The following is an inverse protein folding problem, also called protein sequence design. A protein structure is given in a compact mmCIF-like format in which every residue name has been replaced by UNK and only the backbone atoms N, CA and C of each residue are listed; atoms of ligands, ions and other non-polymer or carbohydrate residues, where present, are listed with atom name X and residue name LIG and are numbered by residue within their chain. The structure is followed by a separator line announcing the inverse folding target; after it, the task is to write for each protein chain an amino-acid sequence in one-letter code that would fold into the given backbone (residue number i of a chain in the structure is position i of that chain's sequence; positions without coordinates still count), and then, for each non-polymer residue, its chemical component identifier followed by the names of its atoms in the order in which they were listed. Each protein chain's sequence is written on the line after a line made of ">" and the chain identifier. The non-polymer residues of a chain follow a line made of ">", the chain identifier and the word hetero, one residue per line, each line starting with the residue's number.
data_IF_754329630567
#
_entry.id   IF_754329630567
#
_cell.length_a   1.000
_cell.length_b   1.000
_cell.length_c   1.000
_cell.angle_alpha   90.00
_cell.angle_beta   90.00
_cell.angle_gamma   90.00
#
_symmetry.space_group_name_H-M   'P 1'
#
loop_
_entity.id
_entity.type
_entity.pdbx_description
1 polymer ?
#
# COMPACT_ATOMS: atom_id res chain seq x y z
N UNK A 1 29.94 -2.11 10.52
CA UNK A 1 29.42 -3.56 9.53
C UNK A 1 28.35 -4.24 9.35
N UNK A 2 27.61 -3.37 9.46
CA UNK A 2 25.75 -3.71 8.87
C UNK A 2 25.60 -3.20 7.59
N UNK A 3 26.13 -2.24 6.83
CA UNK A 3 25.90 -1.59 5.75
C UNK A 3 26.80 -1.81 4.03
N UNK A 4 27.11 -3.44 4.41
CA UNK A 4 28.03 -4.47 3.58
C UNK A 4 27.24 -5.60 3.06
N UNK A 5 25.80 -5.95 3.10
CA UNK A 5 25.32 -7.14 3.03
C UNK A 5 24.51 -6.87 2.15
N UNK A 6 23.58 -5.87 1.24
CA UNK A 6 22.67 -5.33 0.64
C UNK A 6 23.59 -4.75 -1.00
N UNK A 7 24.90 -4.98 -1.04
CA UNK A 7 25.35 -5.16 -2.49
C UNK A 7 25.53 -6.82 -3.17
N UNK A 8 25.25 -7.68 -2.47
CA UNK A 8 25.41 -9.22 -2.98
C UNK A 8 24.13 -10.20 -3.25
N UNK A 9 23.45 -9.64 -4.54
CA UNK A 9 22.79 -10.53 -5.04
C UNK A 9 22.79 -9.97 -6.35
N UNK A 10 23.38 -10.09 -7.39
CA UNK A 10 23.60 -9.89 -8.66
C UNK A 10 23.73 -10.61 -9.79
N UNK A 11 22.40 -11.15 -10.17
CA UNK A 11 22.76 -12.66 -11.45
C UNK A 11 21.44 -11.65 -12.45
N UNK A 12 22.29 -11.07 -13.14
CA UNK A 12 21.95 -10.43 -14.72
C UNK A 12 20.58 -9.37 -15.02
N UNK A 13 20.36 -8.21 -13.66
CA UNK A 13 20.43 -7.13 -13.96
C UNK A 13 20.55 -5.90 -13.64
N UNK A 14 21.45 -5.44 -14.60
CA UNK A 14 22.85 -4.17 -14.51
C UNK A 14 22.34 -3.09 -13.66
N UNK A 15 22.26 -2.94 -12.27
CA UNK A 15 21.15 -1.93 -11.31
C UNK A 15 22.51 -0.20 -11.16
N UNK A 16 23.81 -0.20 -12.36
CA UNK A 16 24.58 0.55 -12.22
C UNK A 16 24.52 1.44 -13.52
N UNK A 17 23.15 1.18 -14.16
CA UNK A 17 23.30 2.30 -15.20
C UNK A 17 22.69 3.36 -14.89
N UNK A 18 22.10 3.46 -13.43
CA UNK A 18 21.49 5.02 -13.09
C UNK A 18 22.80 5.65 -12.36
N UNK A 19 24.13 5.79 -12.45
CA UNK A 19 24.89 6.55 -11.97
C UNK A 19 24.94 7.62 -12.65
N UNK A 20 24.14 7.67 -14.23
CA UNK A 20 24.47 8.75 -15.26
C UNK A 20 23.27 9.63 -14.95
N UNK A 21 22.19 9.32 -14.21
CA UNK A 21 20.71 9.73 -13.84
C UNK A 21 20.60 11.08 -13.05
N UNK A 22 21.73 11.33 -12.84
CA UNK A 22 21.62 11.87 -11.36
C UNK A 22 22.01 13.37 -11.39
N UNK A 23 22.65 13.44 -12.94
CA UNK A 23 23.32 14.67 -12.86
C UNK A 23 22.83 15.90 -14.01
N UNK A 24 21.57 15.51 -14.48
CA UNK A 24 21.05 15.88 -15.37
C UNK A 24 19.40 16.80 -15.48
N UNK A 25 19.23 16.20 -13.71
CA UNK A 25 17.66 16.73 -13.47
C UNK A 25 18.20 18.44 -12.77
N UNK A 26 18.44 19.72 -14.21
CA UNK A 26 18.15 21.02 -14.52
C UNK A 26 16.77 20.79 -13.91
N UNK A 27 16.70 21.41 -12.89
CA UNK A 27 15.18 21.97 -12.36
C UNK A 27 14.19 21.67 -13.25
N UNK A 28 13.14 20.89 -13.19
CA UNK A 28 11.61 20.94 -13.81
C UNK A 28 11.06 20.67 -12.19
N UNK A 29 9.99 21.61 -12.64
CA UNK A 29 9.30 21.97 -11.54
C UNK A 29 8.61 20.33 -10.94
N UNK A 30 8.64 19.89 -10.44
CA UNK A 30 8.61 18.89 -9.52
C UNK A 30 6.83 19.20 -9.05
N UNK A 31 6.27 18.05 -9.76
CA UNK A 31 4.65 18.06 -9.41
C UNK A 31 4.14 18.21 -7.99
N UNK A 32 3.34 18.81 -7.32
CA UNK A 32 2.78 19.06 -5.96
C UNK A 32 2.16 18.29 -5.90
N UNK A 33 2.14 17.42 -4.32
CA UNK A 33 1.32 16.39 -4.11
C UNK A 33 1.15 16.67 -3.08
N UNK A 34 -0.44 16.81 -2.18
CA UNK A 34 -0.95 16.73 -1.00
C UNK A 34 -1.56 15.39 -0.84
N UNK A 35 -1.14 15.33 0.53
CA UNK A 35 -0.94 13.81 1.36
C UNK A 35 -2.22 14.33 2.50
N UNK A 36 -3.18 14.12 2.54
CA UNK A 36 -4.25 14.78 2.82
C UNK A 36 -4.64 13.43 4.43
N UNK A 37 -4.38 13.96 5.58
CA UNK A 37 -4.19 12.89 6.20
C UNK A 37 -3.20 11.73 6.36
N UNK A 38 -1.86 12.00 6.63
CA UNK A 38 -0.41 11.53 7.14
C UNK A 38 -0.69 10.76 8.54
N UNK A 39 -1.55 9.37 8.38
CA UNK A 39 -1.46 8.56 9.67
C UNK A 39 -0.06 7.26 9.00
N UNK A 40 -0.32 6.38 9.21
CA UNK A 40 0.57 5.36 8.80
C UNK A 40 0.69 4.70 7.52
N UNK A 41 -0.64 4.98 6.38
CA UNK A 41 -0.21 4.60 4.98
C UNK A 41 -0.57 5.97 4.55
N UNK A 42 -1.10 7.19 4.59
CA UNK A 42 -0.38 8.47 4.20
C UNK A 42 0.93 8.55 4.54
N UNK A 43 1.78 8.37 5.67
CA UNK A 43 2.94 9.25 5.90
C UNK A 43 3.90 8.37 5.17
N UNK A 44 3.56 6.81 4.93
CA UNK A 44 3.93 6.05 3.89
C UNK A 44 4.08 6.16 2.41
N UNK A 45 3.45 6.67 2.14
CA UNK A 45 2.95 7.05 1.09
C UNK A 45 4.01 8.39 0.79
N UNK A 46 3.58 9.41 1.46
CA UNK A 46 4.56 10.69 1.45
C UNK A 46 6.24 10.25 1.20
N UNK A 47 6.73 9.50 2.19
CA UNK A 47 7.88 8.96 2.01
C UNK A 47 8.37 8.47 0.79
N UNK A 48 7.49 7.84 0.18
CA UNK A 48 7.72 6.96 -1.01
C UNK A 48 7.89 7.56 -2.26
N UNK A 49 7.16 8.51 -2.52
CA UNK A 49 7.25 9.49 -3.60
C UNK A 49 8.04 10.72 -3.56
N UNK A 50 8.26 11.16 -2.46
CA UNK A 50 9.02 12.38 -2.16
C UNK A 50 10.32 12.67 -2.81
N UNK A 51 10.67 11.11 -3.28
CA UNK A 51 12.27 11.62 -4.20
C UNK A 51 11.90 12.28 -5.82
N UNK A 52 10.62 12.21 -6.20
CA UNK A 52 10.07 13.01 -7.77
C UNK A 52 8.95 13.72 -7.48
N UNK A 53 8.40 13.53 -6.50
CA UNK A 53 7.73 14.61 -6.52
C UNK A 53 7.94 15.68 -4.92
N UNK A 54 7.01 16.81 -5.03
CA UNK A 54 7.15 17.86 -3.79
C UNK A 54 5.66 17.97 -2.79
N UNK A 55 6.20 16.90 -1.81
CA UNK A 55 4.90 16.48 -1.11
C UNK A 55 4.67 16.98 0.46
N UNK A 56 3.69 17.60 0.39
CA UNK A 56 3.13 18.52 1.67
C UNK A 56 2.24 17.55 2.08
N UNK A 57 2.54 17.16 3.44
CA UNK A 57 1.94 16.15 4.31
C UNK A 57 0.93 16.68 5.20
N UNK A 58 -0.53 16.58 5.66
CA UNK A 58 -1.39 17.38 6.54
C UNK A 58 -1.88 15.82 7.75
N UNK A 59 -1.89 16.63 8.95
CA UNK A 59 -2.59 16.07 9.81
C UNK A 59 -3.04 17.07 11.07
N UNK A 60 -4.04 16.85 11.47
CA UNK A 60 -4.59 17.99 13.07
C UNK A 60 -3.68 17.88 13.80
N UNK A 61 -2.49 16.44 14.16
CA UNK A 61 -1.79 16.95 15.38
C UNK A 61 -0.09 17.31 14.72
N UNK A 62 0.07 18.68 14.04
CA UNK A 62 1.95 18.61 13.41
C UNK A 62 2.38 17.82 13.78
N UNK A 63 2.63 17.99 15.21
CA UNK A 63 3.59 17.09 15.99
C UNK A 63 4.08 15.16 15.76
N UNK A 64 3.17 14.85 15.44
CA UNK A 64 3.06 13.68 14.35
C UNK A 64 3.81 13.67 13.40
N UNK A 65 4.28 14.73 12.42
CA UNK A 65 4.41 14.96 11.42
C UNK A 65 5.79 14.80 11.17
N UNK A 66 7.31 15.52 12.44
CA UNK A 66 8.15 15.21 12.75
C UNK A 66 9.19 14.14 12.14
N UNK A 67 8.76 13.64 12.12
CA UNK A 67 9.36 12.39 11.14
C UNK A 67 9.60 12.51 9.69
N UNK A 68 8.32 12.86 8.78
CA UNK A 68 8.58 13.52 7.72
C UNK A 68 8.89 14.53 7.48
N UNK A 69 9.08 15.78 8.19
CA UNK A 69 9.68 16.90 8.50
C UNK A 69 11.39 16.56 8.35
N UNK A 70 12.24 15.62 9.41
CA UNK A 70 13.13 15.31 9.07
C UNK A 70 13.89 14.50 7.69
N UNK A 71 12.99 14.35 6.61
CA UNK A 71 12.90 13.64 5.65
C UNK A 71 12.98 14.76 4.42
N UNK A 72 12.81 16.25 4.97
CA UNK A 72 12.54 17.13 3.52
C UNK A 72 11.31 17.67 3.59
N UNK A 73 9.88 16.55 4.24
CA UNK A 73 8.72 16.56 3.37
C UNK A 73 8.13 17.90 4.22
N UNK A 74 7.23 18.68 3.23
CA UNK A 74 6.46 19.85 3.80
C UNK A 74 5.51 19.43 4.63
N UNK A 75 5.29 19.96 5.60
CA UNK A 75 4.28 19.69 6.59
C UNK A 75 3.64 21.00 7.03
N UNK A 76 1.91 20.38 7.08
CA UNK A 76 0.65 21.37 7.73
C UNK A 76 0.23 20.75 8.82
N UNK A 77 -0.78 21.63 9.26
CA UNK A 77 -1.94 21.12 9.78
C UNK A 77 -3.60 21.57 9.01
N UNK A 78 -2.55 22.50 8.41
CA UNK A 78 -3.57 23.36 7.13
C UNK A 78 -4.41 22.87 6.17
N UNK A 79 -5.51 21.65 5.89
CA UNK A 79 -5.55 21.50 4.35
C UNK A 79 -6.22 22.00 3.17
N UNK A 80 -6.61 23.40 3.84
CA UNK A 80 -6.82 24.25 2.60
C UNK A 80 -5.66 24.86 2.02
N UNK A 81 -4.64 25.17 2.68
CA UNK A 81 -3.26 25.31 1.94
C UNK A 81 -2.51 24.35 1.16
N UNK A 82 -3.03 23.01 2.01
CA UNK A 82 -2.41 21.98 1.32
C UNK A 82 -3.23 21.94 -0.70
N UNK A 83 -4.21 21.88 0.21
CA UNK A 83 -4.80 21.46 -1.26
C UNK A 83 -4.78 22.58 -2.22
N UNK A 84 -4.84 23.47 -1.98
CA UNK A 84 -4.37 25.03 -2.87
C UNK A 84 -3.16 24.53 -3.50
N UNK A 85 -2.03 24.18 -2.86
CA UNK A 85 -1.10 24.32 -3.70
C UNK A 85 -0.42 23.15 -4.55
N UNK A 86 -1.18 22.23 -4.46
CA UNK A 86 -0.99 21.05 -5.15
C UNK A 86 -1.74 20.45 -6.54
N UNK A 87 -1.35 19.87 -7.23
CA UNK A 87 -2.15 19.38 -8.53
C UNK A 87 -2.94 18.18 -7.83
N UNK A 88 -2.36 17.37 -7.42
CA UNK A 88 -2.82 15.87 -7.33
C UNK A 88 -2.76 15.49 -5.61
N UNK A 89 -3.87 15.07 -5.15
CA UNK A 89 -4.68 15.29 -4.06
C UNK A 89 -4.80 13.60 -3.14
N UNK A 90 -3.62 13.16 -2.59
CA UNK A 90 -4.23 12.27 -1.77
C UNK A 90 -4.74 12.31 -0.43
N UNK A 91 -5.84 11.53 -0.25
CA UNK A 91 -7.05 11.17 0.90
C UNK A 91 -6.07 9.68 1.66
N UNK A 92 -6.18 10.07 2.76
CA UNK A 92 -5.11 9.15 3.28
C UNK A 92 -6.05 9.26 4.97
N UNK A 93 -7.52 9.65 4.94
CA UNK A 93 -7.85 9.62 6.50
C UNK A 93 -8.78 8.49 7.20
N UNK A 94 -9.53 8.40 7.88
CA UNK A 94 -10.48 7.53 8.00
C UNK A 94 -11.43 7.34 7.53
N UNK A 95 -12.24 6.03 6.95
CA UNK A 95 -13.58 6.21 5.97
C UNK A 95 -14.58 7.14 6.67
N UNK A 96 -15.22 7.07 7.46
CA UNK A 96 -15.91 7.94 8.42
C UNK A 96 -15.51 9.31 8.02
N UNK A 97 -14.54 9.79 7.57
CA UNK A 97 -14.37 11.37 7.63
C UNK A 97 -13.99 11.71 6.40
N UNK A 98 -13.82 10.95 5.42
CA UNK A 98 -13.62 11.28 3.78
C UNK A 98 -14.84 12.33 3.28
N UNK A 99 -16.01 11.69 3.76
CA UNK A 99 -17.52 13.08 3.19
C UNK A 99 -17.65 14.23 3.49
N UNK A 100 -17.25 14.27 5.47
CA UNK A 100 -17.22 15.62 6.18
C UNK A 100 -16.32 16.41 5.44
N UNK A 101 -15.04 15.61 5.11
CA UNK A 101 -13.57 16.28 4.61
C UNK A 101 -13.39 16.89 2.93
N UNK A 102 -14.38 15.87 2.04
CA UNK A 102 -14.43 16.04 0.87
C UNK A 102 -15.41 17.66 0.87
N UNK A 103 -16.44 17.43 1.54
CA UNK A 103 -17.39 18.98 1.49
C UNK A 103 -16.63 20.37 1.88
N UNK A 104 -16.30 20.18 2.60
CA UNK A 104 -15.07 21.23 2.77
C UNK A 104 -14.36 21.70 2.33
N UNK A 105 -13.43 20.93 1.44
CA UNK A 105 -12.12 21.21 0.50
C UNK A 105 -12.92 21.03 -0.64
N UNK A 106 -14.50 20.77 -1.02
CA UNK A 106 -14.75 20.81 -2.75
C UNK A 106 -14.55 21.78 -3.45
N UNK A 107 -14.48 23.01 -3.54
CA UNK A 107 -14.17 23.84 -3.93
C UNK A 107 -12.59 24.38 -4.36
N UNK A 108 -11.88 23.67 -3.62
CA UNK A 108 -10.47 23.28 -3.49
C UNK A 108 -9.99 22.13 -4.72
N UNK A 109 -10.83 21.30 -4.36
CA UNK A 109 -10.59 20.20 -5.54
C UNK A 109 -11.13 19.84 -6.67
N UNK A 110 -11.90 21.02 -7.11
CA UNK A 110 -12.35 20.99 -8.37
C UNK A 110 -11.39 20.81 -9.61
N UNK A 111 -11.43 20.33 -10.45
CA UNK A 111 -10.45 20.01 -11.44
C UNK A 111 -9.19 19.39 -11.46
N UNK A 112 -8.94 18.98 -10.17
CA UNK A 112 -7.84 18.69 -9.64
C UNK A 112 -7.85 16.93 -9.56
N UNK A 113 -6.88 15.68 -9.45
CA UNK A 113 -6.61 14.58 -9.49
C UNK A 113 -6.65 14.20 -8.02
N UNK A 114 -7.91 13.60 -7.42
CA UNK A 114 -7.88 12.93 -6.10
C UNK A 114 -7.83 11.62 -6.44
N UNK A 115 -7.13 11.20 -5.48
CA UNK A 115 -6.98 9.25 -5.48
C UNK A 115 -6.71 9.19 -3.91
N UNK A 116 -8.12 8.43 -3.65
CA UNK A 116 -8.50 8.41 -2.58
C UNK A 116 -8.14 6.42 -2.04
N UNK A 117 -7.20 6.76 -1.33
CA UNK A 117 -6.64 5.67 0.06
C UNK A 117 -7.43 4.65 1.06
N UNK A 118 -8.56 6.20 1.35
CA UNK A 118 -10.22 5.69 2.50
C UNK A 118 -10.58 4.09 2.08
N UNK A 119 -10.02 3.31 2.60
CA UNK A 119 -11.36 1.96 2.73
C UNK A 119 -12.41 1.93 2.31
N UNK A 120 -12.97 1.18 2.18
CA UNK A 120 -14.23 1.26 2.15
C UNK A 120 -15.72 2.36 1.50
N UNK A 121 -14.85 3.71 0.97
CA UNK A 121 -15.75 4.72 0.61
C UNK A 121 -16.00 4.13 -1.15
N UNK A 122 -16.77 4.48 -1.64
CA UNK A 122 -16.93 3.82 -3.46
C UNK A 122 -16.79 4.96 -4.24
N UNK A 123 -16.57 5.30 -5.45
CA UNK A 123 -16.35 6.12 -6.43
C UNK A 123 -17.35 7.23 -6.76
N UNK A 124 -18.59 6.48 -6.84
CA UNK A 124 -19.68 6.79 -6.94
C UNK A 124 -20.43 8.02 -5.65
N UNK A 125 -19.79 7.61 -4.44
CA UNK A 125 -20.28 8.06 -3.24
C UNK A 125 -18.59 9.87 -3.52
N UNK A 126 -18.10 9.38 -3.71
CA UNK A 126 -16.84 9.88 -3.69
C UNK A 126 -17.24 11.48 -5.04
N UNK A 127 -17.39 10.29 -6.14
CA UNK A 127 -18.14 11.83 -7.21
C UNK A 127 -19.32 12.59 -6.63
N UNK A 128 -20.20 11.97 -6.19
CA UNK A 128 -21.13 12.66 -5.98
C UNK A 128 -21.43 14.11 -4.93
N UNK A 129 -20.02 13.95 -4.16
CA UNK A 129 -19.38 15.10 -3.12
C UNK A 129 -18.36 15.91 -4.41
N UNK A 130 -17.76 15.58 -5.04
CA UNK A 130 -17.12 16.34 -6.26
C UNK A 130 -16.70 16.43 -7.42
N UNK A 131 -18.12 16.50 -7.97
CA UNK A 131 -18.46 15.77 -9.20
C UNK A 131 -17.50 16.42 -10.34
N UNK A 132 -16.76 17.31 -10.08
CA UNK A 132 -15.96 17.90 -11.21
C UNK A 132 -15.00 17.79 -10.87
N UNK A 133 -14.22 16.74 -10.20
CA UNK A 133 -12.97 16.56 -9.52
C UNK A 133 -12.69 15.19 -10.52
N UNK A 134 -11.25 14.67 -10.71
CA UNK A 134 -10.69 13.26 -11.34
C UNK A 134 -10.56 12.40 -10.37
N UNK A 135 -11.29 11.90 -10.39
CA UNK A 135 -11.43 10.36 -8.73
C UNK A 135 -10.82 9.25 -9.40
N UNK A 136 -9.68 8.63 -8.44
CA UNK A 136 -9.39 7.53 -8.42
C UNK A 136 -9.74 7.00 -6.76
N UNK A 137 -9.77 5.79 -6.87
CA UNK A 137 -9.91 4.74 -5.55
C UNK A 137 -8.62 3.97 -5.62
N UNK A 138 -8.23 3.86 -4.58
CA UNK A 138 -7.00 2.72 -4.69
C UNK A 138 -6.63 2.93 -3.28
N UNK A 139 -6.09 1.21 -3.28
CA UNK A 139 -6.06 0.16 -2.23
C UNK A 139 -4.29 0.11 -2.17
N UNK A 140 -3.72 0.31 -1.03
CA UNK A 140 -2.22 -0.54 -0.82
C UNK A 140 -2.19 -1.15 0.44
N UNK A 141 -0.89 -1.57 0.48
CA UNK A 141 -0.33 -2.02 2.26
C UNK A 141 0.62 -0.91 2.74
N UNK A 142 1.56 -1.54 3.53
CA UNK A 142 2.29 -0.67 4.58
C UNK A 142 4.22 -1.08 3.90
N UNK A 143 3.94 -1.94 3.28
CA UNK A 143 5.09 -2.64 1.94
C UNK A 143 5.83 -1.15 1.09
N UNK A 144 4.46 -0.34 1.07
CA UNK A 144 4.98 1.23 -0.02
C UNK A 144 6.14 2.02 0.90
N UNK A 145 6.49 1.89 2.34
CA UNK A 145 7.48 2.74 2.61
C UNK A 145 8.63 2.47 2.60
N UNK A 146 8.85 0.99 1.76
CA UNK A 146 10.26 0.69 1.14
C UNK A 146 9.98 0.28 -0.05
N UNK A 147 9.13 0.76 -1.05
CA UNK A 147 9.14 0.85 -2.53
C UNK A 147 8.36 -0.67 -2.76
N UNK A 148 7.99 -1.63 -1.64
CA UNK A 148 7.49 -3.11 -2.65
C UNK A 148 5.63 -2.87 -2.20
N UNK A 149 5.20 -2.14 -2.09
CA UNK A 149 4.23 -2.04 -1.96
C UNK A 149 3.56 -2.63 -3.12
N UNK A 150 1.74 -3.22 -3.24
CA UNK A 150 1.33 -3.62 -4.18
C UNK A 150 0.06 -2.59 -4.10
N UNK A 151 0.01 -1.48 -4.92
CA UNK A 151 -1.15 -1.20 -5.37
C UNK A 151 -2.36 -1.42 -6.11
N UNK A 152 -3.38 -1.57 -5.70
CA UNK A 152 -4.57 -1.71 -6.80
C UNK A 152 -5.74 -0.47 -6.79
N UNK A 153 -6.20 0.13 -7.95
CA UNK A 153 -6.47 0.91 -8.00
C UNK A 153 -7.53 0.60 -9.35
N UNK A 154 -9.14 1.85 -9.30
CA UNK A 154 -9.92 1.96 -9.91
C UNK A 154 -9.86 3.72 -9.87
N UNK A 155 -10.79 3.73 -11.32
CA UNK A 155 -10.61 5.21 -11.95
C UNK A 155 -12.50 5.32 -11.81
N UNK A 156 -12.58 6.94 -11.28
CA UNK A 156 -13.34 7.55 -11.96
C UNK A 156 -13.86 7.52 -13.57
N UNK A 157 -15.13 8.10 -14.07
CA UNK A 157 -15.16 8.87 -14.76
C UNK A 157 -14.68 10.11 -15.54
N UNK A 158 -13.83 10.91 -14.62
CA UNK A 158 -13.64 11.91 -15.26
C UNK A 158 -12.23 12.09 -15.05
N UNK A 159 -11.59 10.98 -15.19
CA UNK A 159 -10.01 10.23 -15.15
C UNK A 159 -9.68 10.71 -16.81
N UNK A 160 -8.26 11.26 -16.86
CA UNK A 160 -8.08 11.00 -18.28
C UNK A 160 -7.00 10.03 -18.68
N UNK A 161 -6.58 9.87 -20.00
CA UNK A 161 -5.23 9.37 -20.27
C UNK A 161 -4.18 10.10 -19.88
N UNK A 162 -4.20 11.24 -19.67
CA UNK A 162 -3.04 11.81 -18.88
C UNK A 162 -2.97 11.61 -17.50
N UNK A 163 -4.05 11.92 -16.58
CA UNK A 163 -4.21 11.36 -15.19
C UNK A 163 -3.10 9.75 -14.88
N UNK A 164 -3.75 9.08 -15.88
CA UNK A 164 -3.04 7.72 -15.78
C UNK A 164 -1.41 7.65 -15.98
N UNK A 165 -0.71 8.70 -16.71
CA UNK A 165 0.39 8.71 -16.28
C UNK A 165 0.83 9.45 -15.28
N UNK A 166 -0.01 10.26 -14.35
CA UNK A 166 0.35 10.81 -13.17
C UNK A 166 0.62 10.24 -12.19
N UNK A 167 -0.92 9.25 -12.22
CA UNK A 167 -1.17 7.36 -11.35
C UNK A 167 0.06 6.82 -11.56
N UNK A 168 0.12 6.20 -12.88
CA UNK A 168 1.57 5.18 -13.02
C UNK A 168 2.81 5.60 -12.36
N UNK A 169 2.78 6.82 -12.17
CA UNK A 169 4.57 7.27 -11.68
C UNK A 169 4.45 7.48 -9.55
N UNK A 170 3.18 7.85 -9.53
CA UNK A 170 3.21 7.89 -8.29
C UNK A 170 2.73 6.58 -7.79
N UNK A 171 2.04 5.33 -8.57
CA UNK A 171 2.12 4.27 -8.11
C UNK A 171 3.40 3.66 -8.26
N UNK A 172 3.93 3.47 -9.23
CA UNK A 172 5.58 3.12 -9.48
C UNK A 172 6.53 3.12 -8.57
N UNK A 173 6.35 4.63 -7.56
CA UNK A 173 7.25 5.01 -6.81
C UNK A 173 6.68 4.16 -5.41
N UNK A 174 5.56 3.50 -5.50
CA UNK A 174 5.02 2.58 -4.23
C UNK A 174 5.32 1.50 -4.25
N UNK A 175 5.46 0.79 -5.31
CA UNK A 175 6.09 -0.80 -5.86
C UNK A 175 5.33 -1.12 -7.27
N UNK A 176 4.82 -2.38 -6.95
CA UNK A 176 4.06 -2.78 -7.85
C UNK A 176 2.56 -2.59 -8.27
N UNK A 177 1.90 -2.04 -9.32
CA UNK A 177 0.62 -2.09 -9.11
C UNK A 177 -0.22 -2.29 -10.45
N UNK A 178 -1.43 -2.28 -10.32
CA UNK A 178 -2.78 -2.88 -11.36
C UNK A 178 -3.60 -1.61 -11.08
N UNK A 179 -4.41 -1.56 -12.63
CA UNK A 179 -5.86 -1.19 -12.94
C UNK A 179 -6.81 -2.00 -12.61
N UNK A 180 -7.91 -2.21 -11.37
CA UNK A 180 -8.98 -3.33 -10.96
C UNK A 180 -10.35 -2.79 -11.61
N UNK A 181 -10.97 -3.62 -11.47
CA UNK A 181 -12.90 -3.13 -10.88
C UNK A 181 -12.73 -3.18 -9.83
N UNK A 182 -13.18 -1.88 -9.50
CA UNK A 182 -13.68 -1.24 -8.16
C UNK A 182 -14.23 -2.58 -7.18
N UNK A 183 -15.31 -3.37 -7.78
CA UNK A 183 -15.85 -4.46 -7.25
C UNK A 183 -14.61 -5.42 -6.65
N UNK A 184 -14.15 -5.18 -6.78
CA UNK A 184 -12.31 -6.31 -6.54
C UNK A 184 -11.76 -5.49 -4.96
N UNK A 185 -11.80 -4.68 -4.42
CA UNK A 185 -10.86 -3.25 -4.13
C UNK A 185 -10.94 -3.85 -2.38
N UNK A 186 -12.42 -4.05 -2.12
CA UNK A 186 -12.90 -4.47 -0.65
C UNK A 186 -12.03 -5.65 -0.66
N UNK A 187 -12.11 -6.68 -1.26
CA UNK A 187 -11.58 -8.31 -1.11
C UNK A 187 -10.14 -8.29 -1.48
N UNK A 188 -9.54 -6.98 -2.17
CA UNK A 188 -7.96 -6.49 -2.43
C UNK A 188 -7.37 -6.33 -1.02
N UNK A 189 -8.13 -5.14 -0.17
CA UNK A 189 -7.99 -4.70 0.81
C UNK A 189 -7.81 -5.92 2.03
N UNK A 190 -8.44 -7.06 2.28
CA UNK A 190 -8.87 -7.90 2.93
C UNK A 190 -7.54 -9.13 2.55
N UNK A 191 -7.29 -8.78 0.95
CA UNK A 191 -6.34 -10.07 0.60
C UNK A 191 -4.88 -9.58 0.63
N UNK A 192 -4.51 -8.49 0.15
CA UNK A 192 -3.57 -7.81 -0.07
C UNK A 192 -2.95 -7.02 0.86
N UNK A 193 -3.93 -5.78 1.06
CA UNK A 193 -3.97 -4.59 1.91
C UNK A 193 -3.34 -5.36 3.36
N UNK A 194 -3.80 -6.01 3.85
CA UNK A 194 -3.43 -7.36 5.53
C UNK A 194 -2.76 -7.87 5.37
N UNK A 195 -2.11 -9.08 4.35
CA UNK A 195 -1.09 -9.08 3.84
C UNK A 195 0.00 -9.44 5.08
N UNK A 196 0.71 -8.28 4.55
CA UNK A 196 1.66 -7.92 5.78
C UNK A 196 1.74 -7.90 7.10
N UNK A 197 0.49 -8.30 7.95
CA UNK A 197 0.12 -8.65 9.29
C UNK A 197 -0.10 -10.15 9.57
N UNK A 198 -0.19 -10.72 8.05
CA UNK A 198 -0.72 -12.10 8.12
C UNK A 198 0.62 -13.02 7.51
N UNK A 199 1.82 -12.04 7.17
CA UNK A 199 2.90 -13.05 6.51
C UNK A 199 4.15 -12.43 7.97
N UNK A 200 3.63 -11.20 9.21
CA UNK A 200 4.60 -11.06 10.48
C UNK A 200 3.82 -12.25 11.31
N UNK A 201 3.00 -12.76 11.05
CA UNK A 201 2.64 -13.96 12.08
C UNK A 201 3.38 -15.29 11.32
N UNK A 202 3.27 -15.69 10.24
CA UNK A 202 3.88 -16.37 9.80
C UNK A 202 5.56 -16.30 10.21
N UNK A 203 6.57 -15.22 9.99
CA UNK A 203 7.47 -15.21 10.38
C UNK A 203 7.82 -15.03 12.00
N UNK A 204 7.11 -14.60 12.76
CA UNK A 204 6.50 -14.94 13.81
C UNK A 204 6.72 -16.43 14.05
N UNK A 205 6.27 -16.94 13.74
CA UNK A 205 5.97 -18.21 14.06
C UNK A 205 7.15 -19.54 13.89
N UNK A 206 7.52 -18.72 12.58
CA UNK A 206 9.05 -19.41 12.35
C UNK A 206 10.15 -19.52 13.17
N UNK A 207 10.34 -18.04 13.50
CA UNK A 207 10.89 -17.53 14.76
C UNK A 207 10.79 -18.28 15.90
N UNK A 208 9.96 -18.40 16.53
CA UNK A 208 9.26 -19.63 17.48
C UNK A 208 9.78 -20.74 17.53
N UNK A 209 9.51 -21.74 16.22
CA UNK A 209 10.15 -22.39 15.82
C UNK A 209 11.20 -23.03 15.56
N UNK A 210 12.31 -21.95 14.99
CA UNK A 210 13.38 -21.67 15.10
C UNK A 210 14.33 -22.09 16.07
N UNK A 211 13.60 -21.25 17.57
CA UNK A 211 13.85 -21.14 18.94
C UNK A 211 14.30 -22.05 19.88
N UNK A 212 13.08 -23.29 19.01
CA UNK A 212 12.59 -24.18 20.49
C UNK A 212 13.72 -25.17 19.80
N UNK A 213 14.02 -25.19 18.94
CA UNK A 213 15.36 -25.97 18.44
C UNK A 213 16.61 -25.55 18.48
N UNK A 214 17.23 -24.43 19.10
CA UNK A 214 18.22 -24.26 19.55
C UNK A 214 19.04 -22.88 18.34
N UNK A 215 17.99 -22.65 17.35
CA UNK A 215 18.42 -21.25 16.72
C UNK A 215 18.75 -20.46 17.37
N UNK A 216 19.61 -19.32 17.82
CA UNK A 216 19.51 -18.24 17.87
C UNK A 216 18.56 -16.78 17.37
N UNK A 217 17.94 -16.00 18.00
CA UNK A 217 16.83 -15.61 17.72
C UNK A 217 17.07 -13.90 16.65
N UNK A 218 18.30 -13.46 16.33
CA UNK A 218 18.98 -12.82 15.03
C UNK A 218 18.69 -13.46 13.88
N UNK A 219 19.31 -14.96 14.25
CA UNK A 219 19.60 -15.46 12.93
C UNK A 219 18.38 -16.28 12.73
N UNK A 220 17.07 -16.88 13.12
CA UNK A 220 16.36 -17.18 12.80
C UNK A 220 15.07 -16.09 12.20
N UNK A 221 15.20 -14.65 12.94
CA UNK A 221 14.65 -13.42 12.19
C UNK A 221 15.37 -13.41 10.62
N UNK A 222 16.47 -13.59 10.39
CA UNK A 222 16.84 -12.87 9.17
C UNK A 222 16.49 -13.85 7.96
N UNK A 223 16.91 -15.36 8.56
CA UNK A 223 16.27 -16.62 7.90
C UNK A 223 15.11 -16.45 7.55
N UNK A 224 14.14 -16.54 8.84
CA UNK A 224 12.87 -16.37 8.14
C UNK A 224 12.26 -15.53 7.42
N UNK A 225 12.75 -14.31 7.08
CA UNK A 225 12.48 -13.16 6.15
C UNK A 225 12.98 -13.23 5.06
N UNK A 226 14.29 -13.63 4.94
CA UNK A 226 14.82 -14.24 3.70
C UNK A 226 14.31 -15.40 2.88
N UNK A 227 13.92 -16.06 3.09
CA UNK A 227 13.30 -17.12 3.33
C UNK A 227 11.57 -16.79 2.21
N UNK A 228 10.68 -15.73 3.04
CA UNK A 228 9.86 -15.30 2.54
C UNK A 228 10.13 -14.68 0.82
N UNK A 229 10.79 -13.93 1.33
CA UNK A 229 11.42 -12.93 0.06
C UNK A 229 11.80 -13.45 -0.90
N UNK A 230 12.61 -14.83 -0.97
CA UNK A 230 13.06 -15.71 -1.95
C UNK A 230 12.14 -16.51 -2.31
N UNK A 231 10.98 -17.11 -1.46
CA UNK A 231 10.19 -17.78 -2.22
C UNK A 231 8.73 -16.79 -2.94
N UNK A 232 8.49 -15.65 -2.65
CA UNK A 232 8.11 -14.82 -3.29
C UNK A 232 8.22 -14.66 -4.16
N UNK A 233 9.91 -14.41 -4.39
CA UNK A 233 10.28 -13.25 -5.93
C UNK A 233 10.51 -14.86 -7.23
N UNK A 234 10.32 -16.04 -6.61
CA UNK A 234 10.26 -17.07 -7.02
C UNK A 234 9.72 -17.69 -7.38
N UNK A 235 8.31 -17.37 -7.15
CA UNK A 235 7.08 -17.45 -7.39
C UNK A 235 6.17 -16.75 -8.68
N UNK A 236 7.20 -15.32 -8.27
CA UNK A 236 6.42 -14.34 -9.47
C UNK A 236 7.16 -14.42 -10.48
N UNK A 237 8.77 -14.73 -10.68
CA UNK A 237 9.64 -15.17 -11.74
C UNK A 237 9.71 -16.06 -12.35
N UNK A 238 8.73 -16.82 -11.88
CA UNK A 238 8.88 -18.58 -12.56
C UNK A 238 7.80 -18.54 -13.25
N UNK A 239 6.34 -18.39 -13.26
CA UNK A 239 5.30 -18.30 -13.99
C UNK A 239 4.89 -19.91 -13.84
N UNK A 240 5.51 -20.24 -12.63
CA UNK A 240 4.53 -21.87 -12.01
C UNK A 240 4.00 -21.62 -10.94
N UNK A 241 3.17 -22.87 -10.84
CA UNK A 241 1.80 -22.92 -10.34
C UNK A 241 2.67 -22.59 -8.68
N UNK A 242 2.05 -22.30 -7.67
CA UNK A 242 2.81 -22.74 -6.15
C UNK A 242 2.76 -24.30 -5.90
N UNK A 243 2.11 -25.30 -6.16
CA UNK A 243 1.94 -26.45 -5.65
C UNK A 243 3.55 -26.71 -6.54
N UNK A 244 4.16 -26.80 -7.57
CA UNK A 244 4.96 -27.14 -8.28
C UNK A 244 6.03 -26.66 -7.77
N UNK A 245 6.38 -25.64 -7.41
CA UNK A 245 7.66 -25.45 -6.63
C UNK A 245 8.02 -25.70 -5.32
N UNK A 246 6.43 -25.58 -4.65
CA UNK A 246 6.92 -26.30 -3.05
C UNK A 246 7.15 -28.26 -3.60
N UNK A 247 6.63 -28.68 -4.37
CA UNK A 247 6.69 -30.20 -4.89
C UNK A 247 8.67 -30.07 -5.21
N UNK A 248 9.41 -29.22 -5.45
CA UNK A 248 10.67 -28.94 -6.03
C UNK A 248 11.28 -29.60 -5.06
N UNK A 249 10.64 -29.04 -3.86
CA UNK A 249 11.84 -28.46 -2.44
C UNK A 249 11.05 -30.11 -1.60
N UNK A 250 10.34 -30.65 -2.11
CA UNK A 250 9.56 -31.83 -1.05
C UNK A 250 10.64 -32.95 -1.63
N UNK A 251 11.67 -33.88 -0.88
CA UNK A 251 12.19 -35.04 -0.97
C UNK A 251 11.88 -36.06 -0.21
N UNK A 252 11.47 -37.19 -1.12
CA UNK A 252 11.11 -38.89 -0.34
C UNK A 252 12.15 -38.82 0.72
N UNK A 253 11.18 -38.87 1.90
CA UNK A 253 11.81 -39.28 3.31
C UNK A 253 12.41 -37.88 3.71
N UNK A 254 12.40 -36.66 3.24
CA UNK A 254 13.19 -35.62 3.83
C UNK A 254 12.75 -34.94 4.65
N UNK A 255 13.55 -33.85 5.71
CA UNK A 255 12.74 -32.47 6.26
C UNK A 255 11.53 -32.07 5.88
N UNK A 256 11.53 -31.65 4.34
CA UNK A 256 10.50 -30.83 4.13
C UNK A 256 8.99 -31.64 3.80
N UNK A 257 9.24 -32.95 3.98
CA UNK A 257 7.52 -33.68 3.47
C UNK A 257 7.01 -33.49 5.04
N UNK A 258 7.76 -34.36 6.40
CA UNK A 258 7.46 -34.23 7.72
C UNK A 258 6.97 -32.97 8.14
N UNK A 259 7.90 -31.44 7.58
CA UNK A 259 7.48 -30.28 7.65
C UNK A 259 6.07 -29.95 7.61
N UNK A 260 5.41 -30.51 6.15
CA UNK A 260 4.69 -30.23 5.61
C UNK A 260 3.19 -30.75 5.80
N UNK A 261 3.55 -31.95 6.45
CA UNK A 261 2.34 -33.12 7.54
C UNK A 261 2.38 -32.41 8.80
N UNK A 262 3.18 -31.70 9.23
CA UNK A 262 2.44 -30.86 10.54
C UNK A 262 1.86 -29.95 10.17
N UNK A 263 2.19 -28.46 8.92
CA UNK A 263 1.51 -27.67 8.80
C UNK A 263 0.05 -28.26 8.38
N UNK A 264 0.05 -29.28 7.80
CA UNK A 264 -1.54 -29.48 6.69
C UNK A 264 -1.92 -30.39 8.39
N UNK A 265 -1.68 -30.80 8.96
CA UNK A 265 -2.21 -31.38 10.21
C UNK A 265 -2.93 -29.76 11.45
N UNK A 266 -2.18 -28.83 10.99
CA UNK A 266 -2.30 -27.59 11.78
C UNK A 266 -3.66 -26.69 11.33
N UNK A 267 -3.92 -26.97 9.50
CA UNK A 267 -4.86 -26.32 8.77
C UNK A 267 -4.97 -25.38 8.60
N UNK A 268 -3.11 -25.19 8.23
CA UNK A 268 -2.50 -23.49 7.68
C UNK A 268 -3.29 -22.98 6.56
N UNK A 269 -3.96 -23.79 5.32
CA UNK A 269 -4.81 -23.40 4.09
C UNK A 269 -5.77 -22.98 5.00
N UNK A 270 -6.64 -23.51 5.73
CA UNK A 270 -8.16 -23.48 6.65
C UNK A 270 -7.73 -22.16 7.19
N UNK A 271 -6.87 -21.71 7.54
CA UNK A 271 -6.78 -20.52 8.84
C UNK A 271 -6.87 -19.61 7.73
N UNK A 272 -5.74 -19.56 6.75
CA UNK A 272 -5.89 -18.59 5.83
C UNK A 272 -7.33 -18.25 5.27
N UNK A 273 -7.74 -19.17 4.65
CA UNK A 273 -9.03 -18.96 3.89
C UNK A 273 -10.15 -18.12 4.49
N UNK A 274 -10.14 -18.70 5.72
CA UNK A 274 -11.27 -18.26 6.79
C UNK A 274 -10.75 -17.10 7.48
N UNK A 275 -9.84 -16.59 7.65
CA UNK A 275 -8.72 -14.75 8.01
C UNK A 275 -9.39 -14.14 6.59
N UNK A 276 -8.92 -14.69 5.59
CA UNK A 276 -9.58 -13.85 4.47
C UNK A 276 -11.11 -13.25 4.17
N UNK A 277 -11.52 -14.43 4.56
CA UNK A 277 -13.40 -14.58 4.34
C UNK A 277 -13.53 -13.47 5.29
N UNK A 278 -13.37 -13.61 6.42
CA UNK A 278 -13.87 -13.17 7.50
C UNK A 278 -13.30 -11.48 7.07
N UNK A 279 -11.90 -11.64 6.98
CA UNK A 279 -11.67 -9.54 7.24
C UNK A 279 -11.93 -9.16 5.47
N UNK A 280 -12.62 -9.92 4.43
CA UNK A 280 -13.38 -9.46 3.48
C UNK A 280 -14.78 -9.10 3.87
N UNK A 281 -15.70 -9.53 5.08
CA UNK A 281 -16.79 -9.63 5.35
C UNK A 281 -16.80 -8.31 6.13
N UNK A 282 -16.11 -8.22 6.67
CA UNK A 282 -15.22 -7.07 7.46
C UNK A 282 -15.43 -5.88 6.71
N UNK A 283 -14.54 -5.50 6.40
CA UNK A 283 -14.30 -4.59 4.97
C UNK A 283 -15.68 -4.05 4.02
N UNK A 284 -16.28 -5.34 3.70
CA UNK A 284 -17.86 -5.06 3.00
C UNK A 284 -18.59 -4.49 3.95
N UNK A 285 -19.08 -4.83 5.21
CA UNK A 285 -19.31 -4.42 6.45
C UNK A 285 -19.17 -3.23 6.59
N UNK A 286 -17.75 -2.75 6.76
CA UNK A 286 -17.94 -1.73 7.12
C UNK A 286 -18.13 -0.64 5.75
N UNK A 287 -17.80 -0.85 4.69
CA UNK A 287 -18.09 -0.14 3.22
C UNK A 287 -19.82 0.55 3.17
N UNK A 288 -20.64 -0.69 3.81
CA UNK A 288 -21.81 -0.47 3.71
C UNK A 288 -22.07 0.48 4.57
N UNK A 289 -21.73 0.61 6.33
CA UNK A 289 -21.99 1.22 7.16
C UNK A 289 -21.29 2.83 6.79
N UNK A 290 -20.30 3.04 6.33
CA UNK A 290 -19.89 4.24 5.55
C UNK A 290 -20.30 4.45 4.68
N UNK A 291 -21.10 3.99 3.87
CA UNK A 291 -22.12 4.12 2.72
C UNK A 291 -22.78 4.90 3.52
N UNK A 292 -23.87 4.13 4.28
CA UNK A 292 -24.66 4.62 4.70
C UNK A 292 -24.74 5.84 5.76
N UNK A 293 -23.69 5.82 6.23
CA UNK A 293 -23.19 7.04 7.38
C UNK A 293 -23.48 8.43 6.16
N UNK A 294 -22.50 8.13 4.94
CA UNK A 294 -22.49 9.23 3.57
C UNK A 294 -23.80 10.02 3.63
N UNK A 295 -24.46 8.74 3.27
CA UNK A 295 -26.27 9.48 2.49
C UNK A 295 -26.62 9.69 3.39
N UNK A 296 -26.43 9.30 4.99
CA UNK A 296 -27.04 10.36 5.78
C UNK A 296 -26.56 11.58 6.40
N UNK A 297 -25.41 11.94 6.14
CA UNK A 297 -24.76 13.46 5.62
C UNK A 297 -25.09 14.01 4.62
N UNK A 298 -25.31 13.16 3.72
CA UNK A 298 -25.58 14.14 2.66
C UNK A 298 -27.11 14.42 2.58
N UNK A 299 -28.35 13.55 2.80
CA UNK A 299 -29.80 13.65 3.05
C UNK A 299 -29.96 14.69 4.24
N UNK A 300 -29.06 14.50 5.08
CA UNK A 300 -29.40 15.89 5.94
C UNK A 300 -29.49 17.39 5.79
N UNK A 301 -29.47 17.64 4.21
CA UNK A 301 -29.01 19.15 3.87
C UNK A 301 -30.24 19.29 3.09
N UNK A 302 -31.20 18.44 2.56
CA UNK A 302 -32.10 18.28 1.59
C UNK A 302 -34.15 18.95 2.81
#
# INVERSE_FOLDING_TARGET
>A
MARKILDRANIDNNPFQDIHRQEDRIAMEREKVAIIGAGVIGGAIACAISDDFQVTATRRKIERLSPLAERGINITSDNDKAVSEAEVIVISVKPYQVIPLLKNLSHGLKDKLVISFAASINLDLIQRVIPDSRVVRAMTNIAVQVKEGYTVYSCGKNVTDSDKNVITKIFGDMGEYEEVDEQHLDVLTAMAGSSPAYLYTVVEAMIYGALQVGLPRDLALRAAAWSVIGASHLLLSSGKHPAELRDMVVTPGGVTIDAIYALEDGKVRTAFMKAIRDASLKAQRLARDACDEAERQLGREN
#
